data_IF_716423386612
#
_entry.id   IF_716423386612
#
_cell.length_a   1.000
_cell.length_b   1.000
_cell.length_c   1.000
_cell.angle_alpha   90.00
_cell.angle_beta   90.00
_cell.angle_gamma   90.00
#
_symmetry.space_group_name_H-M   'P 1'
#
loop_
_entity.id
_entity.type
_entity.pdbx_description
1 polymer ?
#
# COMPACT_ATOMS: atom_id res chain seq x y z
N UNK A 1 -6.06 -3.22 25.80
CA UNK A 1 -6.71 -3.86 24.53
C UNK A 1 -5.87 -2.68 23.56
N UNK A 2 -4.60 -2.87 22.23
CA UNK A 2 -4.56 -2.07 21.85
C UNK A 2 -5.48 -1.47 20.62
N UNK A 3 -5.31 -0.52 19.95
CA UNK A 3 -6.03 0.83 19.16
C UNK A 3 -5.55 -0.29 17.80
N UNK A 4 -6.80 -0.13 17.32
CA UNK A 4 -6.45 -0.59 15.32
C UNK A 4 -5.77 0.71 14.68
N UNK A 5 -4.57 0.58 14.57
CA UNK A 5 -3.61 1.49 14.10
C UNK A 5 -3.79 1.10 12.67
N UNK A 6 -3.74 2.17 11.29
CA UNK A 6 -3.25 2.25 10.05
C UNK A 6 -1.94 2.78 10.18
N UNK A 7 -1.09 1.42 9.60
CA UNK A 7 0.41 1.61 9.35
C UNK A 7 1.00 1.92 7.41
N UNK A 8 1.43 3.17 7.55
CA UNK A 8 1.72 3.68 6.17
C UNK A 8 3.25 3.03 5.52
N UNK A 9 3.45 2.03 4.58
CA UNK A 9 4.57 2.01 4.08
C UNK A 9 4.68 1.94 2.97
N UNK A 10 5.47 3.04 3.06
CA UNK A 10 6.78 3.96 1.58
C UNK A 10 7.61 2.67 0.93
N UNK A 11 8.05 2.66 -0.47
CA UNK A 11 8.99 1.60 -0.76
C UNK A 11 9.56 3.13 -2.17
N UNK A 12 10.35 3.50 -1.93
CA UNK A 12 11.40 4.11 -2.50
C UNK A 12 12.22 3.36 -3.39
N UNK A 13 12.36 3.42 -4.57
CA UNK A 13 13.27 2.65 -5.01
C UNK A 13 14.96 3.95 -5.69
N UNK A 14 15.88 3.95 -5.89
CA UNK A 14 16.84 5.08 -6.44
C UNK A 14 16.30 5.34 -8.02
N UNK A 15 16.27 4.35 -8.89
CA UNK A 15 15.68 4.84 -10.36
C UNK A 15 14.56 5.17 -10.56
N UNK A 16 13.39 5.46 -9.05
CA UNK A 16 12.98 6.27 -9.43
C UNK A 16 10.97 5.95 -9.04
N UNK A 17 11.06 4.54 -8.94
CA UNK A 17 9.82 4.37 -8.87
C UNK A 17 9.19 3.92 -7.39
N UNK A 18 8.47 4.88 -6.74
CA UNK A 18 7.64 4.73 -5.89
C UNK A 18 6.34 4.01 -5.40
N UNK A 19 6.53 3.21 -4.87
CA UNK A 19 5.28 2.39 -4.10
C UNK A 19 4.74 2.95 -2.42
N UNK A 20 3.19 3.18 -2.14
CA UNK A 20 2.80 3.01 -0.74
C UNK A 20 1.61 2.33 -0.67
N UNK A 21 1.59 1.59 0.44
CA UNK A 21 0.87 0.73 0.46
C UNK A 21 0.12 1.01 2.51
N UNK A 22 -1.26 1.14 2.21
CA UNK A 22 -1.49 0.90 4.21
C UNK A 22 -2.36 -0.49 4.60
N UNK A 23 -1.72 -0.62 5.36
CA UNK A 23 -1.98 -1.84 5.99
C UNK A 23 -2.04 -1.23 7.27
N UNK A 24 -3.55 -2.28 8.07
CA UNK A 24 -4.15 -1.66 9.62
C UNK A 24 -4.57 -3.46 10.33
N UNK A 25 -3.82 -3.16 11.23
CA UNK A 25 -4.49 -4.16 12.60
C UNK A 25 -4.62 -3.81 13.84
N UNK A 26 -5.25 -3.93 14.84
CA UNK A 26 -5.09 -3.87 16.37
C UNK A 26 -3.99 -4.05 16.75
N UNK A 27 -2.65 -3.59 17.05
CA UNK A 27 -1.51 -3.57 17.30
C UNK A 27 -0.85 -2.43 17.55
N UNK A 28 0.51 -2.17 18.95
CA UNK A 28 1.39 -0.73 19.31
C UNK A 28 2.08 -0.89 18.00
N UNK A 29 2.50 0.31 17.94
CA UNK A 29 4.01 0.87 17.79
C UNK A 29 4.95 -0.03 17.27
N UNK A 30 5.65 -0.82 18.45
CA UNK A 30 6.76 -1.25 18.99
C UNK A 30 6.20 -2.31 18.31
N UNK A 31 5.48 -3.16 18.37
CA UNK A 31 5.28 -4.63 18.10
C UNK A 31 5.18 -4.85 16.28
N UNK A 32 4.03 -3.49 15.71
CA UNK A 32 4.42 -3.34 14.26
C UNK A 32 5.72 -3.28 13.79
N UNK A 33 6.23 -2.54 14.55
CA UNK A 33 8.05 -2.54 13.96
C UNK A 33 9.00 -4.31 14.18
N UNK A 34 8.36 -4.73 15.17
CA UNK A 34 8.99 -6.34 15.13
C UNK A 34 8.48 -6.95 14.42
N UNK A 35 7.33 -7.03 13.76
CA UNK A 35 6.28 -7.69 13.04
C UNK A 35 6.89 -7.23 10.92
N UNK A 36 7.21 -5.85 10.93
CA UNK A 36 8.19 -5.00 10.40
C UNK A 36 9.47 -6.09 10.07
N UNK A 37 10.16 -6.17 11.01
CA UNK A 37 11.60 -6.68 11.01
C UNK A 37 10.84 -8.22 10.03
N UNK A 38 10.25 -8.85 11.32
CA UNK A 38 9.95 -10.41 10.81
C UNK A 38 9.72 -10.54 9.62
N UNK A 39 8.95 -9.80 8.37
CA UNK A 39 8.17 -9.65 7.51
C UNK A 39 9.77 -9.63 6.16
N UNK A 40 10.42 -8.50 6.46
CA UNK A 40 11.87 -8.63 6.40
C UNK A 40 12.94 -9.68 6.20
N UNK A 41 13.02 -10.55 7.53
CA UNK A 41 13.53 -11.36 7.34
C UNK A 41 13.16 -12.59 6.39
N UNK A 42 11.70 -12.64 6.45
CA UNK A 42 10.83 -13.82 5.71
C UNK A 42 11.42 -13.45 4.32
N UNK A 43 11.15 -12.46 3.86
CA UNK A 43 11.28 -11.55 2.26
C UNK A 43 12.86 -11.97 1.92
N UNK A 44 14.06 -11.96 2.89
CA UNK A 44 15.18 -12.14 2.93
C UNK A 44 15.66 -13.98 2.85
N UNK A 45 14.40 -14.08 3.60
CA UNK A 45 14.84 -15.55 3.55
C UNK A 45 14.63 -16.84 2.38
N UNK A 46 13.83 -15.43 1.19
CA UNK A 46 13.51 -16.02 0.09
C UNK A 46 14.52 -16.20 -1.05
N UNK A 47 15.52 -15.65 -1.22
CA UNK A 47 16.40 -14.61 -1.86
C UNK A 47 16.88 -16.22 -2.57
N UNK A 48 16.90 -16.34 -3.64
CA UNK A 48 17.94 -17.61 -4.31
C UNK A 48 17.17 -18.61 -4.12
N UNK A 49 16.10 -19.17 -3.92
CA UNK A 49 14.96 -20.20 -3.39
C UNK A 49 14.39 -20.03 -4.53
N UNK A 50 14.03 -21.74 -5.15
CA UNK A 50 13.05 -22.06 -5.99
C UNK A 50 11.80 -22.39 -5.62
N UNK A 51 11.22 -21.62 -5.57
CA UNK A 51 9.84 -21.69 -4.74
C UNK A 51 8.60 -22.17 -6.11
N UNK A 52 7.36 -22.82 -5.49
CA UNK A 52 7.01 -23.45 -6.17
C UNK A 52 5.48 -22.77 -6.36
N UNK A 53 5.14 -22.81 -7.52
CA UNK A 53 3.77 -22.25 -7.74
C UNK A 53 2.56 -22.38 -6.97
N UNK A 54 1.83 -21.40 -6.46
CA UNK A 54 0.36 -21.41 -5.37
C UNK A 54 0.96 -21.18 -3.92
N UNK A 55 1.92 -21.03 -3.59
CA UNK A 55 2.13 -21.17 -1.92
C UNK A 55 3.14 -19.36 -1.22
N UNK A 56 3.03 -18.58 -2.49
CA UNK A 56 3.58 -17.53 -2.02
C UNK A 56 3.33 -16.75 -3.91
N UNK A 57 3.25 -15.13 -4.49
CA UNK A 57 3.28 -14.89 -5.34
C UNK A 57 4.25 -15.17 -6.09
N UNK A 58 3.89 -16.02 -7.41
CA UNK A 58 5.18 -17.02 -8.35
C UNK A 58 6.46 -16.53 -8.72
N UNK A 59 7.14 -17.15 -8.30
CA UNK A 59 8.55 -17.56 -8.44
C UNK A 59 9.80 -16.34 -7.56
N UNK A 60 10.28 -17.80 -6.84
CA UNK A 60 11.36 -16.91 -6.12
C UNK A 60 12.20 -16.39 -6.74
N UNK A 61 13.02 -14.88 -6.28
CA UNK A 61 13.87 -14.31 -7.13
C UNK A 61 15.36 -14.81 -7.18
N UNK A 62 15.50 -14.60 -8.23
CA UNK A 62 17.50 -14.77 -8.71
C UNK A 62 18.47 -13.64 -8.03
N UNK A 63 17.62 -12.36 -7.80
CA UNK A 63 18.53 -10.73 -8.03
C UNK A 63 17.05 -10.70 -7.11
N UNK A 64 18.00 -9.24 -6.35
CA UNK A 64 16.75 -8.50 -5.07
C UNK A 64 15.71 -7.36 -6.79
N UNK A 65 15.02 -8.37 -6.90
CA UNK A 65 13.51 -7.13 -7.65
C UNK A 65 12.84 -6.57 -6.92
N UNK A 66 13.29 -5.06 -6.72
CA UNK A 66 13.42 -4.63 -5.56
C UNK A 66 11.56 -4.41 -5.28
N UNK A 67 10.96 -4.37 -6.26
CA UNK A 67 9.33 -4.74 -6.33
C UNK A 67 8.47 -6.12 -5.80
N UNK A 68 8.97 -7.03 -6.12
CA UNK A 68 8.87 -8.47 -5.96
C UNK A 68 9.21 -8.50 -3.99
N UNK A 69 10.14 -7.45 -3.65
CA UNK A 69 10.99 -8.06 -2.27
C UNK A 69 10.00 -7.01 -1.22
N UNK A 70 9.29 -6.17 -2.13
CA UNK A 70 8.55 -5.34 -1.12
C UNK A 70 6.99 -5.72 -0.99
N UNK A 71 6.82 -6.80 -2.37
CA UNK A 71 5.72 -7.53 -2.17
C UNK A 71 5.29 -8.55 -0.92
N UNK A 72 6.66 -9.23 -1.22
CA UNK A 72 6.54 -10.40 -0.06
C UNK A 72 6.33 -10.14 1.25
N UNK A 73 7.42 -8.42 1.44
CA UNK A 73 6.91 -7.90 3.18
C UNK A 73 5.12 -8.13 3.32
N UNK A 74 5.07 -7.45 1.88
CA UNK A 74 3.49 -6.53 2.54
C UNK A 74 2.37 -8.47 2.18
N UNK A 75 2.83 -9.33 1.60
CA UNK A 75 2.43 -10.93 1.69
C UNK A 75 2.43 -11.38 2.84
N UNK A 76 3.88 -10.95 3.79
CA UNK A 76 3.88 -11.86 5.40
C UNK A 76 3.18 -10.94 6.24
N UNK A 77 2.89 -9.66 5.83
CA UNK A 77 1.77 -8.75 6.58
C UNK A 77 0.70 -9.02 6.89
N UNK A 78 0.32 -9.53 5.45
CA UNK A 78 -1.23 -9.42 5.29
C UNK A 78 -1.34 -11.00 5.33
N UNK A 79 -0.99 -12.19 5.19
CA UNK A 79 -1.36 -13.40 4.85
C UNK A 79 -0.71 -14.22 6.28
N UNK A 80 0.68 -13.60 6.78
CA UNK A 80 1.12 -14.67 8.22
C UNK A 80 0.68 -13.67 9.57
N UNK A 81 0.14 -12.18 9.08
CA UNK A 81 0.64 -11.83 10.67
C UNK A 81 -0.68 -10.77 10.64
N UNK A 82 -1.66 -11.33 9.84
CA UNK A 82 -3.18 -10.72 10.02
C UNK A 82 -3.50 -9.30 9.89
N UNK A 83 -2.40 -8.73 8.86
CA UNK A 83 -2.70 -7.46 9.01
C UNK A 83 -3.90 -7.38 7.54
N UNK A 84 -4.56 -6.22 7.31
CA UNK A 84 -5.38 -6.04 6.29
C UNK A 84 -4.96 -4.83 5.37
N UNK A 85 -5.48 -5.21 4.33
CA UNK A 85 -4.81 -4.00 3.19
C UNK A 85 -5.99 -2.72 3.69
N UNK A 86 -5.53 -1.36 3.66
CA UNK A 86 -6.41 -0.44 3.54
C UNK A 86 -6.30 0.12 2.16
N UNK A 87 -7.50 0.55 1.57
CA UNK A 87 -7.79 1.21 0.24
C UNK A 87 -8.28 3.11 0.99
N UNK A 88 -7.26 3.90 0.43
CA UNK A 88 -7.51 5.24 1.09
C UNK A 88 -8.26 6.05 -0.75
N UNK A 89 -9.68 5.80 -0.77
CA UNK A 89 -9.56 6.41 -1.87
C UNK A 89 -10.17 7.77 -1.69
N UNK A 90 -9.30 8.23 -2.33
CA UNK A 90 -8.88 9.86 -2.26
C UNK A 90 -9.77 10.61 -3.68
N UNK A 91 -10.63 10.02 -4.34
CA UNK A 91 -11.69 10.25 -5.35
C UNK A 91 -13.19 10.62 -4.90
N UNK A 92 -13.53 9.78 -3.10
CA UNK A 92 -14.74 10.07 -2.55
C UNK A 92 -14.39 10.61 -1.20
N UNK A 93 -15.32 11.70 -0.85
CA UNK A 93 -15.64 11.92 0.52
C UNK A 93 -16.88 12.16 1.14
N UNK A 94 -16.91 11.73 2.30
CA UNK A 94 -18.68 12.29 2.83
C UNK A 94 -18.15 13.29 3.93
N UNK A 95 -19.17 14.15 3.76
CA UNK A 95 -19.92 15.55 5.10
C UNK A 95 -20.42 15.13 5.36
N UNK A 96 -20.95 15.26 7.00
CA UNK A 96 -21.87 14.96 7.80
C UNK A 96 -21.77 16.49 8.76
N UNK A 97 -23.36 16.69 7.90
CA UNK A 97 -23.82 17.43 8.70
C UNK A 97 -24.55 17.89 9.91
N UNK A 98 -24.00 18.17 10.94
CA UNK A 98 -24.33 17.77 12.73
C UNK A 98 -25.19 18.87 13.47
N UNK A 99 -25.41 20.26 12.55
CA UNK A 99 -25.97 21.30 12.81
C UNK A 99 -27.33 21.24 13.90
N UNK A 100 -27.23 21.90 14.89
CA UNK A 100 -28.12 21.45 16.48
C UNK A 100 -29.51 21.74 15.89
N UNK A 101 -30.35 22.40 14.64
CA UNK A 101 -31.40 23.13 14.03
C UNK A 101 -32.02 21.81 13.33
N UNK A 102 -31.11 20.90 12.59
CA UNK A 102 -31.21 19.92 11.70
C UNK A 102 -31.55 18.64 11.87
N UNK A 103 -31.80 17.77 10.90
CA UNK A 103 -31.70 16.20 11.32
C UNK A 103 -30.64 16.08 10.94
N UNK A 104 -29.59 15.10 11.59
CA UNK A 104 -28.18 14.76 10.55
C UNK A 104 -28.13 14.39 9.36
N UNK A 105 -27.34 15.16 8.54
CA UNK A 105 -27.55 14.39 6.71
C UNK A 105 -26.16 14.37 6.74
N UNK A 106 -25.89 13.09 5.71
CA UNK A 106 -24.77 12.69 4.96
C UNK A 106 -25.10 13.33 3.55
N UNK A 107 -23.80 13.86 3.29
CA UNK A 107 -23.54 14.37 1.77
C UNK A 107 -22.18 13.53 0.85
N UNK A 108 -22.61 12.91 -0.04
CA UNK A 108 -21.17 12.35 -0.38
C UNK A 108 -20.82 12.94 -1.65
N UNK A 109 -19.93 13.13 -1.83
CA UNK A 109 -19.34 13.81 -2.92
C UNK A 109 -18.22 12.39 -3.81
N UNK A 110 -17.82 13.37 -4.69
CA UNK A 110 -17.01 12.49 -5.81
C UNK A 110 -16.11 13.63 -7.24
N UNK A 111 -14.82 13.20 -6.77
CA UNK A 111 -13.86 14.05 -7.43
C UNK A 111 -13.56 13.43 -8.61
N UNK A 112 -14.32 14.08 -9.80
CA UNK A 112 -13.46 13.52 -11.28
C UNK A 112 -12.43 14.19 -11.35
N UNK A 113 -11.33 13.40 -11.43
CA UNK A 113 -9.85 13.70 -11.78
C UNK A 113 -9.63 13.46 -13.78
N UNK A 114 -9.82 14.60 -14.41
CA UNK A 114 -9.90 14.22 -16.06
C UNK A 114 -7.88 14.74 -16.11
N UNK A 115 -7.55 13.49 -16.28
CA UNK A 115 -6.12 13.60 -17.11
C UNK A 115 -5.97 14.27 -18.25
N UNK A 116 -5.86 15.75 -18.48
CA UNK A 116 -5.48 16.45 -19.53
C UNK A 116 -4.21 15.75 -20.35
N UNK A 117 -3.87 15.00 -21.25
CA UNK A 117 -2.60 14.51 -22.24
C UNK A 117 -2.31 15.92 -22.48
N UNK A 118 -0.54 15.78 -21.67
CA UNK A 118 0.16 16.75 -22.15
C UNK A 118 0.06 16.46 -23.74
N UNK A 119 0.03 16.54 -24.73
CA UNK A 119 0.56 16.65 -26.03
C UNK A 119 1.92 17.69 -26.24
N UNK A 120 2.65 16.82 -26.69
CA UNK A 120 3.96 17.71 -26.44
C UNK A 120 4.14 18.18 -27.72
N UNK A 121 4.21 19.65 -28.10
CA UNK A 121 4.53 20.76 -29.77
C UNK A 121 5.70 19.83 -29.62
N UNK A 122 6.06 19.21 -30.29
CA UNK A 122 7.51 18.96 -31.07
C UNK A 122 7.66 19.76 -32.64
N UNK A 123 7.80 20.99 -32.15
CA UNK A 123 8.38 21.90 -33.10
C UNK A 123 9.43 21.88 -34.18
N UNK A 124 8.75 20.68 -35.13
CA UNK A 124 9.81 20.46 -36.00
C UNK A 124 10.07 22.14 -37.00
N UNK A 125 11.49 22.48 -36.66
CA UNK A 125 12.17 23.16 -37.40
C UNK A 125 12.32 22.77 -38.54
N UNK A 126 11.99 22.67 -39.91
CA UNK A 126 12.92 22.82 -41.49
C UNK A 126 13.68 23.73 -41.77
#
# INVERSE_FOLDING_TARGET
>A
MADFNIFRIEYNWYEGEHSETLVGKEVSIEEFEKDLIKAKQFAESLIGKKIKSGEYLGRGYRVECLLEFYEQILWCLTEKLGYIYCYYKEDIYYDIDDLPEKKIQITKFEKKIEKKEIRDKTDTKN
#
